data_IF_816545832867
#
_entry.id   IF_816545832867
#
_cell.length_a   1.000
_cell.length_b   1.000
_cell.length_c   1.000
_cell.angle_alpha   90.00
_cell.angle_beta   90.00
_cell.angle_gamma   90.00
#
_symmetry.space_group_name_H-M   'P 1'
#
loop_
_entity.id
_entity.type
_entity.pdbx_description
1 polymer ?
#
# COMPACT_ATOMS: atom_id res chain seq x y z
N UNK A 1 2.01 -12.75 -0.42
CA UNK A 1 3.58 -12.58 1.35
C UNK A 1 2.33 -11.27 1.71
N UNK A 2 2.47 -10.95 2.98
CA UNK A 2 2.21 -9.94 3.86
C UNK A 2 3.30 -9.09 4.02
N UNK A 3 3.74 -7.73 3.72
CA UNK A 3 4.92 -7.53 4.40
C UNK A 3 4.48 -6.23 4.22
N UNK A 4 5.04 -5.17 5.44
CA UNK A 4 5.32 -3.53 5.45
C UNK A 4 6.66 -3.31 4.69
N UNK A 5 7.24 -3.85 3.53
CA UNK A 5 8.26 -3.82 3.21
C UNK A 5 8.14 -3.14 1.70
N UNK A 6 8.29 -2.13 1.05
CA UNK A 6 7.96 -1.49 -0.20
C UNK A 6 8.69 -2.27 -1.16
N UNK A 7 9.82 -2.75 -0.68
CA UNK A 7 11.04 -3.21 -1.88
C UNK A 7 10.39 -4.50 -2.04
N UNK A 8 9.82 -5.16 -0.65
CA UNK A 8 9.24 -6.70 -1.17
C UNK A 8 8.46 -6.80 -1.71
N UNK A 9 7.27 -5.73 -1.69
CA UNK A 9 5.86 -5.92 -2.38
C UNK A 9 6.05 -5.36 -3.54
N UNK A 10 7.70 -4.57 -4.00
CA UNK A 10 7.84 -3.94 -5.49
C UNK A 10 8.18 -5.15 -5.88
N UNK A 11 8.33 -6.07 -5.86
CA UNK A 11 8.93 -7.38 -6.54
C UNK A 11 7.67 -8.03 -6.92
N UNK A 12 6.55 -7.72 -6.57
CA UNK A 12 5.22 -8.31 -7.00
C UNK A 12 4.81 -8.28 -8.10
N UNK A 13 4.19 -8.70 -8.48
CA UNK A 13 3.27 -8.48 -9.68
C UNK A 13 1.74 -7.39 -10.17
N UNK A 14 1.52 -8.06 -8.81
CA UNK A 14 0.24 -7.00 -8.06
C UNK A 14 0.89 -6.88 -6.81
N UNK A 15 0.37 -5.54 -6.34
CA UNK A 15 0.31 -5.37 -5.11
C UNK A 15 -1.64 -4.87 -4.87
N UNK A 16 -1.61 -5.23 -3.73
CA UNK A 16 -3.09 -4.95 -2.91
C UNK A 16 -2.60 -3.65 -1.97
N UNK A 17 -3.09 -2.90 -1.69
CA UNK A 17 -3.29 -2.22 -0.43
C UNK A 17 -4.57 -1.93 0.73
N UNK A 18 -4.26 -2.66 2.20
CA UNK A 18 -5.39 -2.92 2.79
C UNK A 18 -5.37 -1.88 3.79
N UNK A 19 -6.54 -1.53 4.26
CA UNK A 19 -6.77 -0.87 5.33
C UNK A 19 -7.90 -1.02 6.05
N UNK A 20 -7.97 -1.14 7.72
CA UNK A 20 -9.36 -1.97 8.20
C UNK A 20 -9.49 -3.31 8.18
N UNK A 21 -8.44 -4.28 7.35
CA UNK A 21 -8.79 -5.45 7.16
C UNK A 21 -9.71 -5.45 5.60
N UNK A 22 -9.70 -4.72 4.64
CA UNK A 22 -10.51 -4.42 3.48
C UNK A 22 -9.03 -3.72 2.08
N UNK A 23 -9.28 -4.52 1.44
CA UNK A 23 -8.36 -4.20 0.24
C UNK A 23 -9.09 -2.74 -0.56
N UNK A 24 -8.38 -1.92 -0.41
CA UNK A 24 -8.64 -0.48 -0.96
C UNK A 24 -8.16 0.18 -2.30
N UNK A 25 -7.13 -0.71 -2.75
CA UNK A 25 -6.51 -0.41 -4.11
C UNK A 25 -5.83 -1.56 -4.75
N UNK A 26 -5.92 -2.10 -5.53
CA UNK A 26 -5.13 -3.24 -6.49
C UNK A 26 -3.95 -2.61 -7.58
N UNK A 27 -2.89 -2.40 -7.67
CA UNK A 27 -1.87 -2.32 -8.90
C UNK A 27 -1.02 -2.76 -9.18
N UNK A 28 -0.43 -2.87 -10.34
CA UNK A 28 0.61 -3.38 -10.93
C UNK A 28 1.92 -3.18 -11.29
N UNK A 29 3.02 -3.39 -11.44
CA UNK A 29 4.10 -2.88 -11.45
C UNK A 29 4.56 -1.58 -11.46
N UNK A 30 4.45 -1.38 -9.90
CA UNK A 30 4.87 -0.20 -8.96
C UNK A 30 6.12 -0.80 -8.21
N UNK A 31 6.60 0.69 -8.51
CA UNK A 31 8.12 1.15 -7.78
C UNK A 31 7.89 1.03 -6.44
N UNK A 32 9.19 0.69 -5.46
CA UNK A 32 8.83 0.57 -4.47
C UNK A 32 8.57 2.10 -4.03
N UNK A 33 8.88 3.20 -4.12
CA UNK A 33 8.52 4.62 -4.00
C UNK A 33 7.08 4.75 -3.96
N UNK A 34 6.18 4.28 -4.88
CA UNK A 34 5.15 4.07 -5.54
C UNK A 34 4.02 3.34 -4.44
N UNK A 35 4.56 2.21 -3.73
CA UNK A 35 4.15 1.49 -2.66
C UNK A 35 4.20 2.09 -1.49
N UNK A 36 5.57 3.18 -0.96
CA UNK A 36 5.58 3.78 0.32
C UNK A 36 4.41 5.04 0.09
N UNK A 37 4.31 5.54 -1.26
CA UNK A 37 3.58 6.57 -1.32
C UNK A 37 1.63 6.02 -1.28
N UNK A 38 1.83 4.74 -1.59
CA UNK A 38 0.17 3.86 -1.61
C UNK A 38 -0.06 3.77 -0.39
N UNK A 39 0.85 3.15 1.09
CA UNK A 39 0.93 2.89 2.19
C UNK A 39 0.93 4.29 3.22
N UNK A 40 1.22 5.60 2.47
CA UNK A 40 1.07 6.84 3.29
C UNK A 40 -0.40 7.39 3.24
N UNK A 41 -0.83 7.56 1.97
CA UNK A 41 -2.20 7.47 1.50
C UNK A 41 -3.52 6.68 2.69
N UNK A 42 -2.91 6.06 3.41
CA UNK A 42 -3.89 5.20 3.93
C UNK A 42 -3.48 6.00 5.41
N UNK A 43 -2.36 6.66 5.80
CA UNK A 43 -2.54 7.63 7.12
C UNK A 43 -3.35 8.76 7.24
N UNK A 44 -3.72 9.23 5.77
CA UNK A 44 -4.49 9.99 5.81
C UNK A 44 -5.76 10.45 6.28
N UNK A 45 -6.30 9.82 6.92
CA UNK A 45 -7.10 10.21 7.77
C UNK A 45 -7.15 11.22 9.04
N UNK A 46 -7.67 12.46 8.73
CA UNK A 46 -7.31 13.41 10.07
C UNK A 46 -7.73 12.96 11.17
N UNK A 47 -7.66 13.10 12.54
CA UNK A 47 -7.93 12.96 13.75
C UNK A 47 -9.32 14.07 13.77
N UNK A 48 -10.75 13.16 13.82
CA UNK A 48 -11.77 13.58 13.91
C UNK A 48 -12.00 15.44 14.20
N UNK A 49 -13.42 15.49 13.45
CA UNK A 49 -14.12 16.96 13.45
C UNK A 49 -14.20 17.85 15.11
#
# INVERSE_FOLDING_TARGET
IVTHDPAIASSADRVAFMHDGRITRVATALSAGEVLEGMDQQCGEAPGA
#
